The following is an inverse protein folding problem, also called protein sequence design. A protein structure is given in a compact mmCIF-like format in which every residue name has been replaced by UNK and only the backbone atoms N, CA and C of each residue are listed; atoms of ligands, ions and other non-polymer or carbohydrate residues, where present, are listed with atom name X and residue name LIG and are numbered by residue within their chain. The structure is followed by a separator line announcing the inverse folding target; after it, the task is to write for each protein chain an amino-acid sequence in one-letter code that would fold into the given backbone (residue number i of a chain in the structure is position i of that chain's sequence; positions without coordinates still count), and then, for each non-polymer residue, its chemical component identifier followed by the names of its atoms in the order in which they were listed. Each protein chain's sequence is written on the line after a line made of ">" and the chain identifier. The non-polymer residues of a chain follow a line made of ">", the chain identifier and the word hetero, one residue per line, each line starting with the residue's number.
data_IF_943742109836
#
_entry.id   IF_943742109836
#
_cell.length_a   1.000
_cell.length_b   1.000
_cell.length_c   1.000
_cell.angle_alpha   90.00
_cell.angle_beta   90.00
_cell.angle_gamma   90.00
#
_symmetry.space_group_name_H-M   'P 1'
#
loop_
_entity.id
_entity.type
_entity.pdbx_description
1 polymer ?
#
# COMPACT_ATOMS: atom_id res chain seq x y z
N UNK A 1 18.98 -11.35 24.19
CA UNK A 1 18.14 -10.46 24.62
C UNK A 1 18.51 -9.06 23.89
N UNK A 2 17.90 -9.04 22.56
CA UNK A 2 17.67 -8.26 21.55
C UNK A 2 16.89 -7.09 21.34
N UNK A 3 15.50 -7.72 21.65
CA UNK A 3 14.26 -7.28 21.45
C UNK A 3 14.16 -6.19 22.64
N UNK A 4 14.51 -5.76 23.34
CA UNK A 4 14.89 -5.10 24.56
C UNK A 4 15.49 -3.75 24.23
N UNK A 5 16.40 -4.02 23.47
CA UNK A 5 17.91 -2.66 23.33
C UNK A 5 17.20 -2.28 22.41
N UNK A 6 16.38 -2.94 20.87
CA UNK A 6 15.36 -2.27 19.77
C UNK A 6 14.38 -1.18 20.21
N UNK A 7 13.66 -1.63 21.56
CA UNK A 7 12.53 -0.53 22.00
C UNK A 7 13.31 0.69 23.00
N UNK A 8 14.43 -0.12 23.68
CA UNK A 8 14.77 1.62 24.23
C UNK A 8 15.62 2.17 22.90
N UNK A 9 16.00 2.20 21.93
CA UNK A 9 16.68 2.77 20.82
C UNK A 9 15.46 3.42 20.21
N UNK A 10 14.54 3.22 20.13
CA UNK A 10 13.64 3.34 19.01
C UNK A 10 13.66 3.13 17.55
N UNK A 11 14.73 1.72 17.65
CA UNK A 11 14.63 1.66 16.20
C UNK A 11 13.59 0.32 16.03
N UNK A 12 13.10 -0.37 14.57
CA UNK A 12 12.79 -1.88 14.18
C UNK A 12 14.29 -2.50 14.30
N UNK A 13 13.85 -3.57 14.76
CA UNK A 13 15.05 -5.06 14.50
C UNK A 13 15.28 -4.85 13.57
N UNK A 14 14.66 -4.80 12.15
CA UNK A 14 14.93 -4.68 11.39
C UNK A 14 15.81 -3.65 10.36
N UNK A 15 15.86 -2.75 10.86
CA UNK A 15 16.78 -1.46 11.10
C UNK A 15 18.18 -1.46 11.09
N UNK A 16 18.40 -1.99 12.53
CA UNK A 16 19.55 -2.67 12.89
C UNK A 16 20.45 -3.99 12.51
N UNK A 17 19.17 -5.00 11.59
CA UNK A 17 19.82 -5.93 11.09
C UNK A 17 19.74 -6.05 9.59
N UNK A 18 19.56 -4.87 9.28
CA UNK A 18 20.11 -3.54 7.85
C UNK A 18 21.45 -3.32 7.75
N UNK A 19 21.47 -2.69 8.54
CA UNK A 19 22.90 -2.17 9.94
C UNK A 19 23.98 -3.23 9.60
N UNK A 20 23.79 -4.31 10.48
CA UNK A 20 24.36 -6.19 10.34
C UNK A 20 25.20 -6.27 9.22
N UNK A 21 23.44 -6.41 8.47
CA UNK A 21 24.03 -6.78 6.19
C UNK A 21 24.40 -6.05 5.52
N UNK A 22 25.42 -4.64 5.80
CA UNK A 22 25.92 -3.50 5.26
C UNK A 22 25.01 -3.33 3.97
N UNK A 23 23.68 -3.24 4.16
CA UNK A 23 23.23 -2.77 2.93
C UNK A 23 22.88 -1.16 3.08
N UNK A 24 22.80 -0.69 1.87
CA UNK A 24 22.52 0.32 1.60
C UNK A 24 20.76 1.02 1.69
N UNK A 25 20.37 2.15 1.74
CA UNK A 25 19.19 2.57 1.89
C UNK A 25 18.67 3.11 0.45
N UNK A 26 17.73 3.38 0.06
CA UNK A 26 17.37 4.18 -1.12
C UNK A 26 17.72 5.14 -1.28
N UNK A 27 17.89 6.46 0.05
CA UNK A 27 18.56 7.56 -0.34
C UNK A 27 19.58 8.06 -0.54
N UNK A 28 20.60 6.64 -0.23
CA UNK A 28 22.58 6.60 0.01
C UNK A 28 22.25 6.38 -1.38
N UNK A 29 21.50 5.32 -2.17
CA UNK A 29 21.52 4.74 -3.22
C UNK A 29 20.83 5.77 -4.70
N UNK A 30 19.74 6.32 -4.20
CA UNK A 30 20.03 7.31 -5.26
C UNK A 30 20.43 8.78 -4.81
N UNK A 31 21.59 9.13 -4.50
CA UNK A 31 22.50 9.92 -4.23
C UNK A 31 24.15 9.36 -5.08
N UNK A 32 24.29 8.12 -4.56
CA UNK A 32 24.87 7.94 -5.35
C UNK A 32 25.17 7.40 -6.83
N UNK A 33 23.73 6.83 -7.48
CA UNK A 33 23.49 6.90 -8.85
C UNK A 33 23.03 8.24 -9.44
N UNK A 34 23.00 9.21 -8.67
CA UNK A 34 22.51 10.34 -9.18
C UNK A 34 24.24 10.59 -9.79
N UNK A 35 25.04 10.98 -8.82
CA UNK A 35 26.30 10.93 -9.01
C UNK A 35 26.95 10.68 -10.34
N UNK A 36 26.99 9.16 -10.23
CA UNK A 36 27.10 8.21 -11.48
C UNK A 36 26.57 8.28 -12.72
N UNK A 37 25.32 9.18 -12.68
CA UNK A 37 24.67 9.57 -14.16
C UNK A 37 24.26 10.64 -14.51
N UNK A 38 25.34 11.58 -13.66
CA UNK A 38 24.64 12.86 -13.43
C UNK A 38 23.56 13.48 -14.26
N UNK A 39 22.77 12.99 -13.41
CA UNK A 39 21.08 12.67 -13.41
C UNK A 39 20.41 12.98 -12.09
N UNK A 40 19.33 13.54 -11.75
CA UNK A 40 18.76 13.49 -10.85
C UNK A 40 17.77 12.42 -10.92
N UNK A 41 17.84 11.64 -9.54
CA UNK A 41 17.33 10.38 -9.29
C UNK A 41 17.00 10.24 -7.93
N UNK A 42 15.85 9.97 -7.64
CA UNK A 42 14.86 9.93 -6.52
C UNK A 42 14.95 8.70 -5.51
N UNK A 43 14.73 8.46 -4.70
CA UNK A 43 14.19 7.41 -3.56
C UNK A 43 13.37 6.18 -4.37
N UNK A 44 12.51 6.44 -4.52
CA UNK A 44 11.10 6.17 -4.87
C UNK A 44 11.57 5.25 -6.43
N UNK A 45 12.01 6.06 -7.39
CA UNK A 45 12.47 5.80 -8.91
C UNK A 45 13.61 4.13 -8.66
N UNK A 46 14.09 3.99 -7.90
CA UNK A 46 14.70 2.70 -7.42
C UNK A 46 14.32 2.00 -6.67
N UNK A 47 13.40 2.15 -6.22
CA UNK A 47 12.42 1.39 -5.05
C UNK A 47 12.16 -0.25 -5.89
N UNK A 48 12.18 -0.01 -6.90
CA UNK A 48 11.61 -1.15 -7.84
C UNK A 48 13.32 -2.01 -7.54
N UNK A 49 14.46 -1.79 -7.31
CA UNK A 49 15.33 -2.71 -7.53
C UNK A 49 15.82 -2.61 -6.39
N UNK A 50 15.25 -2.75 -4.77
CA UNK A 50 15.56 -2.80 -3.79
C UNK A 50 15.68 -3.98 -4.02
N UNK A 51 17.06 -5.08 -2.93
CA UNK A 51 17.09 -6.26 -2.72
C UNK A 51 15.92 -6.66 -1.65
N UNK A 52 15.56 -5.85 -0.78
CA UNK A 52 14.39 -6.32 0.76
C UNK A 52 14.34 -4.72 1.09
N UNK A 53 12.61 -4.69 1.78
CA UNK A 53 12.11 -3.75 2.52
C UNK A 53 11.84 -4.01 3.61
N UNK A 54 11.63 -2.96 4.61
CA UNK A 54 11.32 -2.96 5.70
C UNK A 54 10.56 -2.05 6.09
N UNK A 55 10.00 -1.83 7.63
CA UNK A 55 9.65 -1.03 8.41
C UNK A 55 9.79 0.01 8.80
N UNK A 56 10.09 1.38 8.59
CA UNK A 56 10.47 2.80 9.57
C UNK A 56 9.24 2.67 10.64
N UNK A 57 9.42 1.80 12.21
CA UNK A 57 8.68 2.30 13.03
C UNK A 57 8.75 1.02 14.22
N UNK A 58 8.72 1.43 15.37
CA UNK A 58 8.89 0.79 16.62
C UNK A 58 7.45 0.11 16.31
N UNK A 59 7.46 -1.10 16.80
CA UNK A 59 6.52 -2.29 17.51
C UNK A 59 5.53 -1.66 18.18
N UNK A 60 4.16 -1.61 17.72
CA UNK A 60 3.26 -0.68 18.50
C UNK A 60 2.77 -2.02 19.42
N UNK A 61 1.81 -2.02 20.78
CA UNK A 61 1.23 -3.21 21.23
C UNK A 61 0.51 -3.65 20.53
N UNK A 62 0.45 -5.41 20.17
CA UNK A 62 -0.49 -5.78 19.62
C UNK A 62 0.36 -5.89 18.34
N UNK A 63 0.98 -6.83 18.19
CA UNK A 63 1.54 -8.05 16.99
C UNK A 63 1.60 -7.68 15.87
N UNK A 64 1.24 -6.59 15.43
CA UNK A 64 2.20 -5.85 13.88
C UNK A 64 2.35 -4.78 14.01
N UNK A 65 3.93 -4.46 13.01
CA UNK A 65 4.29 -3.83 12.62
C UNK A 65 3.94 -2.68 11.30
N UNK A 66 3.51 -1.21 12.02
CA UNK A 66 2.78 -0.27 11.03
C UNK A 66 4.21 1.06 11.53
N UNK A 67 4.19 1.15 9.95
CA UNK A 67 5.32 2.12 9.62
C UNK A 67 5.55 1.96 7.72
N UNK A 68 6.62 3.09 7.95
CA UNK A 68 6.46 3.84 6.49
C UNK A 68 7.84 2.46 6.03
N UNK A 69 7.48 1.99 4.27
CA UNK A 69 8.24 1.08 4.12
C UNK A 69 9.39 1.86 3.62
N UNK A 70 10.95 1.41 4.25
CA UNK A 70 12.26 1.69 3.98
C UNK A 70 12.42 0.65 2.95
N UNK A 71 13.20 0.74 1.97
CA UNK A 71 14.04 -0.26 1.14
C UNK A 71 15.28 -0.02 1.11
N UNK A 72 16.30 -1.04 1.03
CA UNK A 72 17.66 -1.75 1.00
C UNK A 72 18.07 -2.09 -0.04
N UNK A 73 19.59 -1.96 -0.46
CA UNK A 73 19.83 -2.67 -1.20
C UNK A 73 21.18 -3.06 -1.19
N UNK A 74 21.88 -4.54 -1.73
CA UNK A 74 23.28 -4.61 -1.37
C UNK A 74 24.11 -3.92 -2.79
N UNK A 75 25.10 -3.52 -2.29
CA UNK A 75 26.16 -3.04 -2.77
C UNK A 75 26.05 -3.57 -4.34
N UNK A 76 26.40 -5.19 -4.30
CA UNK A 76 26.92 -5.62 -5.90
C UNK A 76 25.40 -5.62 -6.39
N UNK A 77 24.28 -5.42 -6.19
CA UNK A 77 22.99 -5.00 -6.83
C UNK A 77 23.18 -3.56 -7.36
N UNK A 78 23.42 -2.84 -6.38
CA UNK A 78 23.61 -1.21 -7.04
C UNK A 78 24.13 -0.91 -8.39
N UNK A 79 25.00 -1.61 -8.65
CA UNK A 79 26.06 -1.54 -9.87
C UNK A 79 25.37 -2.03 -10.76
N UNK A 80 24.30 -2.74 -11.02
CA UNK A 80 23.28 -3.35 -12.00
C UNK A 80 22.49 -2.85 -12.48
N UNK A 81 22.00 -1.52 -11.92
CA UNK A 81 20.74 -0.55 -12.22
C UNK A 81 21.46 0.58 -12.58
N UNK A 82 21.15 0.07 -14.37
CA UNK A 82 21.53 1.13 -15.74
C UNK A 82 20.34 2.57 -15.68
N UNK A 83 20.95 3.85 -16.32
CA UNK A 83 20.01 4.74 -16.32
C UNK A 83 19.23 4.64 -17.08
N UNK A 84 19.15 3.56 -18.40
CA UNK A 84 17.78 3.50 -19.52
C UNK A 84 16.71 2.92 -18.53
N UNK A 85 17.21 1.02 -17.64
CA UNK A 85 16.18 0.79 -17.14
C UNK A 85 15.00 2.04 -15.59
N UNK A 86 16.24 3.03 -15.45
CA UNK A 86 15.62 4.45 -14.59
C UNK A 86 14.51 4.85 -15.18
N UNK A 87 14.96 5.35 -16.66
CA UNK A 87 14.10 5.93 -17.38
C UNK A 87 13.25 5.39 -17.93
N UNK A 88 13.27 3.99 -18.04
CA UNK A 88 11.85 3.16 -18.50
C UNK A 88 10.86 3.04 -17.34
N UNK A 89 11.11 3.05 -16.15
CA UNK A 89 10.10 2.83 -14.93
C UNK A 89 9.87 4.51 -14.55
N UNK A 90 10.52 5.30 -14.94
CA UNK A 90 10.14 6.86 -14.88
C UNK A 90 8.89 6.98 -16.16
N UNK A 91 9.58 6.76 -17.93
CA UNK A 91 8.20 6.74 -18.78
C UNK A 91 6.82 6.05 -18.12
N UNK A 92 7.06 4.70 -17.51
CA UNK A 92 6.05 3.57 -16.81
C UNK A 92 5.28 4.09 -16.16
N UNK A 93 5.77 5.49 -15.15
CA UNK A 93 5.50 5.76 -13.80
C UNK A 93 4.38 7.21 -14.48
N UNK A 94 4.67 7.52 -15.69
CA UNK A 94 4.56 8.79 -16.19
C UNK A 94 2.96 8.71 -17.13
N UNK A 95 3.32 7.27 -17.80
CA UNK A 95 1.71 6.62 -18.21
C UNK A 95 0.91 6.16 -17.47
N UNK A 96 0.51 5.88 -16.34
CA UNK A 96 -0.12 5.87 -15.40
C UNK A 96 -0.95 7.06 -16.12
N UNK A 97 -2.26 6.59 -16.56
CA UNK A 97 -3.50 7.32 -16.86
C UNK A 97 -3.99 8.59 -15.71
N UNK A 98 -4.23 9.93 -15.82
CA UNK A 98 -4.47 10.67 -15.06
C UNK A 98 -5.64 10.12 -14.61
N UNK A 99 -5.84 10.24 -13.45
CA UNK A 99 -7.14 9.65 -12.12
C UNK A 99 -8.17 10.46 -12.95
N UNK A 100 -9.07 9.39 -13.19
CA UNK A 100 -10.14 10.49 -13.52
C UNK A 100 -11.34 10.50 -12.34
N UNK A 101 -11.48 12.02 -12.67
CA UNK A 101 -12.15 13.08 -11.72
C UNK A 101 -13.14 13.02 -11.86
N UNK A 102 -13.66 12.44 -12.65
CA UNK A 102 -15.74 12.07 -12.85
C UNK A 102 -15.99 11.59 -11.84
N UNK A 103 -17.58 11.94 -11.38
CA UNK A 103 -18.09 12.07 -10.43
C UNK A 103 -19.30 10.78 -10.64
N UNK A 104 -18.50 9.86 -9.79
CA UNK A 104 -19.42 8.37 -10.14
C UNK A 104 -20.34 8.12 -9.13
N UNK A 105 -21.35 7.45 -9.37
CA UNK A 105 -22.44 7.09 -7.94
C UNK A 105 -22.87 5.52 -8.23
N UNK A 106 -23.08 4.80 -6.98
CA UNK A 106 -23.61 3.61 -6.88
C UNK A 106 -22.97 2.79 -5.49
N UNK A 107 -23.36 1.40 -5.43
CA UNK A 107 -23.42 1.03 -4.72
C UNK A 107 -21.48 0.05 -5.08
N UNK A 108 -21.39 -0.89 -3.71
CA UNK A 108 -20.50 -1.55 -3.32
C UNK A 108 -20.71 -2.55 -2.23
N UNK A 109 -19.97 -3.93 -2.20
CA UNK A 109 -19.74 -4.93 -1.11
C UNK A 109 -19.07 -4.24 0.22
N UNK A 110 -19.56 -4.05 1.22
CA UNK A 110 -18.69 -3.18 2.22
C UNK A 110 -18.44 -4.48 3.44
N UNK A 111 -17.48 -5.04 3.37
CA UNK A 111 -17.31 -6.34 4.15
C UNK A 111 -16.60 -5.92 5.83
N UNK A 112 -17.46 -6.07 6.87
CA UNK A 112 -17.34 -6.24 8.32
C UNK A 112 -16.88 -7.82 8.83
N UNK A 113 -15.89 -7.61 9.46
CA UNK A 113 -15.89 -8.71 10.41
C UNK A 113 -16.25 -8.77 11.78
N UNK A 114 -17.10 -9.73 11.77
CA UNK A 114 -18.29 -10.29 12.68
C UNK A 114 -17.40 -11.70 13.59
N UNK A 115 -17.24 -11.74 14.66
CA UNK A 115 -17.33 -12.62 15.72
C UNK A 115 -18.60 -13.34 15.88
N UNK A 116 -18.96 -14.69 15.43
CA UNK A 116 -20.06 -15.30 16.05
C UNK A 116 -19.80 -15.73 17.91
N UNK A 117 -20.38 -15.07 18.88
CA UNK A 117 -20.82 -15.38 19.90
C UNK A 117 -20.89 -16.54 20.67
N UNK A 118 -21.49 -17.40 20.02
CA UNK A 118 -21.19 -19.07 20.57
C UNK A 118 -20.19 -19.85 19.91
N UNK A 119 -19.70 -19.67 18.59
CA UNK A 119 -18.46 -20.35 18.17
C UNK A 119 -17.66 -19.75 18.04
N UNK A 120 -17.52 -18.32 18.50
CA UNK A 120 -15.82 -17.33 18.96
C UNK A 120 -15.08 -17.50 17.37
N UNK A 121 -15.94 -18.17 16.33
CA UNK A 121 -15.14 -18.14 14.81
C UNK A 121 -16.00 -16.57 14.41
N UNK A 122 -14.30 -16.10 14.33
CA UNK A 122 -14.63 -14.62 12.72
C UNK A 122 -14.77 -15.19 11.95
N UNK A 123 -15.96 -14.18 11.20
CA UNK A 123 -16.36 -14.66 9.39
C UNK A 123 -16.37 -13.14 8.92
N UNK A 124 -16.19 -13.06 7.76
CA UNK A 124 -16.90 -11.51 7.09
C UNK A 124 -17.86 -11.48 6.52
N UNK A 125 -18.64 -10.87 6.93
CA UNK A 125 -19.79 -10.50 6.54
C UNK A 125 -20.38 -9.08 5.00
N UNK A 126 -20.74 -9.28 4.07
CA UNK A 126 -20.50 -8.35 3.31
C UNK A 126 -22.11 -7.87 3.51
N UNK A 127 -22.64 -6.16 3.24
CA UNK A 127 -23.33 -5.01 3.51
C UNK A 127 -23.47 -4.29 2.32
N UNK A 128 -24.20 -3.45 2.02
CA UNK A 128 -24.29 -2.83 1.01
C UNK A 128 -23.71 -1.50 1.20
N UNK A 129 -22.80 -1.29 0.65
CA UNK A 129 -22.03 0.26 0.68
C UNK A 129 -22.75 1.13 -0.66
N UNK A 130 -22.16 1.98 -0.17
CA UNK A 130 -22.92 3.58 -1.17
C UNK A 130 -21.60 4.62 -1.15
N UNK A 131 -21.49 5.17 -2.84
CA UNK A 131 -20.61 5.37 -3.09
C UNK A 131 -20.80 6.57 -3.95
N UNK A 132 -20.47 7.83 -3.63
CA UNK A 132 -20.52 9.05 -4.66
C UNK A 132 -19.50 10.00 -4.69
N UNK A 133 -18.86 9.79 -5.59
CA UNK A 133 -17.20 10.65 -6.23
C UNK A 133 -16.19 10.55 -7.33
N UNK A 134 -15.26 10.57 -6.98
CA UNK A 134 -14.32 10.64 -8.19
C UNK A 134 -13.99 9.02 -8.29
N UNK A 135 -14.12 8.31 -9.41
CA UNK A 135 -14.37 7.55 -10.61
C UNK A 135 -12.74 6.42 -9.83
N UNK A 136 -11.65 7.66 -9.93
CA UNK A 136 -10.36 6.84 -9.64
C UNK A 136 -10.31 6.72 -7.95
N UNK A 137 -11.79 6.49 -7.37
CA UNK A 137 -11.59 6.27 -5.59
C UNK A 137 -12.42 5.29 -5.56
N UNK A 138 -13.65 4.89 -6.68
CA UNK A 138 -14.24 4.02 -6.50
C UNK A 138 -13.65 2.81 -5.54
N UNK A 139 -14.32 2.56 -4.67
CA UNK A 139 -14.24 0.98 -3.97
C UNK A 139 -13.90 -0.12 -4.64
N UNK A 140 -13.44 -1.25 -4.15
CA UNK A 140 -13.57 -2.60 -4.84
C UNK A 140 -14.66 -3.15 -5.33
N UNK A 141 -14.77 -3.48 -6.21
CA UNK A 141 -16.30 -4.24 -6.97
C UNK A 141 -17.66 -3.32 -7.04
N UNK A 142 -17.35 -2.08 -7.05
CA UNK A 142 -18.28 -0.51 -7.14
C UNK A 142 -18.75 -0.99 -8.74
N UNK A 143 -20.29 -0.80 -8.35
CA UNK A 143 -21.09 -0.75 -9.56
C UNK A 143 -21.97 0.25 -9.38
N UNK A 144 -21.28 1.33 -11.16
CA UNK A 144 -21.99 2.44 -11.46
C UNK A 144 -23.66 2.43 -11.23
N UNK A 145 -24.25 2.86 -10.99
CA UNK A 145 -25.59 3.02 -10.92
C UNK A 145 -26.88 4.31 -11.56
N UNK A 146 -27.54 4.31 -12.22
CA UNK A 146 -28.55 5.57 -12.49
C UNK A 146 -29.00 6.25 -11.26
N UNK A 147 -29.20 7.41 -11.29
CA UNK A 147 -29.88 7.98 -10.46
C UNK A 147 -31.14 7.51 -9.63
N UNK A 148 -32.05 6.93 -10.36
CA UNK A 148 -32.86 6.26 -9.75
C UNK A 148 -33.00 5.42 -8.83
N UNK A 149 -31.81 4.44 -9.55
CA UNK A 149 -31.19 3.50 -8.68
C UNK A 149 -30.70 3.29 -7.68
N UNK A 150 -29.55 4.68 -7.44
CA UNK A 150 -28.85 5.27 -6.59
C UNK A 150 -29.51 5.42 -5.79
N UNK A 151 -30.99 6.52 -5.55
CA UNK A 151 -32.00 6.85 -4.55
C UNK A 151 -31.83 5.27 -4.00
N UNK A 152 -32.57 4.06 -4.26
CA UNK A 152 -32.93 3.35 -3.94
C UNK A 152 -32.29 3.03 -3.47
N UNK A 153 -30.56 2.41 -3.86
CA UNK A 153 -29.66 1.67 -2.92
C UNK A 153 -29.34 2.23 -1.84
N UNK A 154 -29.18 3.45 -1.91
CA UNK A 154 -29.24 4.37 -0.47
C UNK A 154 -30.16 4.37 0.44
N UNK A 155 -31.31 3.82 0.62
CA UNK A 155 -32.23 3.36 1.50
C UNK A 155 -31.78 1.65 2.19
N UNK A 156 -30.89 1.37 0.92
CA UNK A 156 -30.60 -0.27 1.65
C UNK A 156 -29.24 0.27 1.97
N UNK A 157 -28.08 1.12 2.36
CA UNK A 157 -26.88 1.66 2.97
C UNK A 157 -27.09 0.30 4.11
N UNK A 158 -25.93 0.08 4.82
CA UNK A 158 -25.24 -0.82 5.57
C UNK A 158 -26.68 -2.32 6.04
N UNK A 159 -27.75 -2.36 5.11
CA UNK A 159 -28.19 -3.33 5.57
C UNK A 159 -26.81 -4.90 4.71
N UNK A 160 -27.48 -5.88 5.31
CA UNK A 160 -26.61 -7.08 5.08
C UNK A 160 -27.43 -7.97 3.63
N UNK A 161 -26.13 -7.92 2.83
CA UNK A 161 -26.06 -8.81 1.39
C UNK A 161 -26.43 -10.16 1.82
N UNK A 162 -27.23 -10.85 1.28
CA UNK A 162 -27.13 -12.44 1.24
C UNK A 162 -26.03 -12.80 0.14
N UNK A 163 -25.52 -14.03 -0.01
CA UNK A 163 -25.16 -14.63 -0.85
C UNK A 163 -25.30 -14.53 -2.14
N UNK A 164 -24.51 -14.14 -3.19
CA UNK A 164 -24.83 -13.33 -4.44
C UNK A 164 -25.95 -13.01 -4.73
N UNK A 165 -26.36 -11.83 -4.22
CA UNK A 165 -26.91 -11.02 -3.93
C UNK A 165 -26.22 -9.34 -4.61
N UNK A 166 -26.93 -8.81 -5.70
CA UNK A 166 -26.31 -7.54 -6.61
C UNK A 166 -27.58 -6.66 -6.53
N UNK A 167 -27.25 -5.33 -6.37
CA UNK A 167 -27.79 -4.72 -6.36
C UNK A 167 -28.26 -3.61 -7.83
#
# INVERSE_FOLDING_TARGET
>A
MKMRKYLQEGKSENYQDAEDKQLLKAGEVATLLSRKFSTKISAKEIEPFASEWHHAGVFKSGNGLKGRRVYFFKEADVDKITLEKILENRAKAAQKAAPDHRIVQGWYPQYFRMTDPVTRKTFSKPFVGIYKGPASKAPKGFQALSDEAFAVAEQQRGRALKPGEQL
#
